data_IF_071739661008
#
_entry.id   IF_071739661008
#
_cell.length_a   1.000
_cell.length_b   1.000
_cell.length_c   1.000
_cell.angle_alpha   90.00
_cell.angle_beta   90.00
_cell.angle_gamma   90.00
#
_symmetry.space_group_name_H-M   'P 1'
#
loop_
_entity.id
_entity.type
_entity.pdbx_description
1 polymer ?
#
# COMPACT_ATOMS: atom_id res chain seq x y z
N UNK A 1 22.18 -44.69 37.13
CA UNK A 1 22.17 -42.89 37.84
C UNK A 1 22.20 -42.05 36.38
N UNK A 2 20.63 -41.59 36.26
CA UNK A 2 19.85 -40.60 35.49
C UNK A 2 20.43 -38.96 35.11
N UNK A 3 21.07 -38.91 34.03
CA UNK A 3 20.41 -37.09 33.53
C UNK A 3 20.59 -37.22 32.39
N UNK A 4 19.24 -36.74 31.27
CA UNK A 4 18.44 -36.34 31.60
C UNK A 4 18.42 -34.78 30.31
N UNK A 5 18.41 -35.41 29.08
CA UNK A 5 17.41 -34.52 27.86
C UNK A 5 15.84 -34.61 27.73
N UNK A 6 15.29 -33.41 28.43
CA UNK A 6 13.94 -33.69 28.11
C UNK A 6 14.02 -33.28 26.60
N UNK A 7 12.42 -33.39 25.95
CA UNK A 7 12.10 -32.98 24.67
C UNK A 7 12.03 -31.83 24.54
N UNK A 8 13.26 -31.21 23.23
CA UNK A 8 13.11 -29.89 22.99
C UNK A 8 11.79 -29.18 22.46
N UNK A 9 11.07 -28.77 23.25
CA UNK A 9 9.58 -28.29 23.17
C UNK A 9 10.26 -27.05 22.22
N UNK A 10 10.51 -27.09 21.31
CA UNK A 10 11.03 -25.60 20.44
C UNK A 10 9.60 -25.23 20.21
N UNK A 11 9.21 -24.12 20.98
CA UNK A 11 8.12 -23.01 20.45
C UNK A 11 8.32 -22.31 19.45
N UNK A 12 7.50 -22.36 18.25
CA UNK A 12 7.96 -21.50 16.88
C UNK A 12 7.54 -20.25 17.27
N UNK A 13 8.37 -19.39 16.80
CA UNK A 13 8.02 -18.04 16.81
C UNK A 13 6.70 -17.60 16.42
N UNK A 14 5.85 -16.78 17.29
CA UNK A 14 4.52 -16.90 16.80
C UNK A 14 4.68 -15.95 15.45
N UNK A 15 3.62 -15.95 14.29
CA UNK A 15 3.70 -15.18 13.58
C UNK A 15 2.74 -14.37 13.39
N UNK A 16 2.54 -12.69 13.27
CA UNK A 16 1.34 -12.07 13.20
C UNK A 16 1.34 -10.79 12.22
N UNK A 17 0.21 -10.25 12.68
CA UNK A 17 -0.37 -8.99 10.87
C UNK A 17 -0.61 -8.18 11.91
N UNK A 18 0.16 -7.25 11.70
CA UNK A 18 -0.15 -5.53 12.11
C UNK A 18 -0.90 -4.85 10.96
N UNK A 19 -1.95 -4.14 10.88
CA UNK A 19 -2.93 -3.50 9.93
C UNK A 19 -2.14 -1.60 10.48
N UNK A 20 -2.02 -0.98 10.07
CA UNK A 20 -2.05 0.58 10.20
C UNK A 20 -3.27 0.85 8.82
N UNK A 21 -3.83 2.04 9.49
CA UNK A 21 -4.71 2.39 8.82
C UNK A 21 -4.33 3.80 8.27
N UNK A 22 -4.64 4.88 6.61
CA UNK A 22 -4.71 6.21 7.11
C UNK A 22 -5.46 6.25 5.89
N UNK A 23 -5.73 7.85 5.46
CA UNK A 23 -6.63 7.98 4.67
C UNK A 23 -6.05 9.43 3.86
N UNK A 24 -5.88 9.49 2.63
CA UNK A 24 -5.52 10.61 2.01
C UNK A 24 -6.91 11.20 0.86
N UNK A 25 -6.44 12.51 0.54
CA UNK A 25 -7.33 13.23 -0.74
C UNK A 25 -6.73 13.32 -1.94
N UNK A 26 -7.45 13.08 -3.03
CA UNK A 26 -6.69 12.80 -4.24
C UNK A 26 -7.50 13.34 -5.50
N UNK A 27 -7.09 13.73 -6.18
CA UNK A 27 -7.65 14.37 -7.41
C UNK A 27 -7.17 13.14 -8.77
N UNK A 28 -7.66 12.72 -9.71
CA UNK A 28 -6.96 12.63 -10.74
C UNK A 28 -7.90 12.09 -11.81
N UNK A 29 -7.62 11.60 -13.29
CA UNK A 29 -8.38 11.52 -14.56
C UNK A 29 -7.53 9.91 -14.78
N UNK A 30 -8.42 9.14 -15.10
CA UNK A 30 -8.10 7.71 -16.15
C UNK A 30 -7.82 8.19 -17.77
N UNK A 31 -6.80 8.84 -17.83
CA UNK A 31 -6.34 8.72 -19.47
C UNK A 31 -5.15 8.19 -19.51
N UNK A 32 -5.08 6.96 -21.10
CA UNK A 32 -3.59 6.32 -21.20
C UNK A 32 -3.12 7.51 -22.63
N UNK A 33 -2.16 8.29 -22.41
CA UNK A 33 -1.86 8.35 -23.87
C UNK A 33 -1.13 7.69 -24.96
N UNK A 34 -1.22 5.83 -24.67
CA UNK A 34 -1.24 4.93 -25.89
C UNK A 34 -2.78 5.09 -26.64
N UNK A 35 -4.13 5.52 -26.19
CA UNK A 35 -5.09 5.19 -26.41
C UNK A 35 -5.65 6.69 -27.10
N UNK A 36 -6.40 6.48 -28.44
CA UNK A 36 -7.06 7.74 -28.83
C UNK A 36 -8.44 8.31 -28.02
N UNK A 37 -8.47 9.50 -28.17
CA UNK A 37 -9.61 10.10 -27.22
C UNK A 37 -11.49 9.39 -27.29
N UNK A 38 -11.62 8.72 -28.22
CA UNK A 38 -12.52 8.03 -28.27
C UNK A 38 -12.31 6.74 -27.58
N UNK A 39 -11.28 5.74 -27.44
CA UNK A 39 -11.07 4.86 -26.93
C UNK A 39 -10.93 5.20 -25.26
N UNK A 40 -10.62 6.00 -24.96
CA UNK A 40 -10.13 7.00 -23.55
C UNK A 40 -11.22 6.96 -22.92
N UNK A 41 -12.85 7.92 -23.57
CA UNK A 41 -13.65 7.73 -23.58
C UNK A 41 -14.65 6.87 -23.40
N UNK A 42 -14.76 5.66 -24.26
CA UNK A 42 -15.15 4.27 -24.41
C UNK A 42 -14.64 3.52 -22.74
N UNK A 43 -13.69 2.85 -22.67
CA UNK A 43 -13.12 2.69 -21.28
C UNK A 43 -12.95 3.06 -20.11
N UNK A 44 -12.53 4.84 -20.09
CA UNK A 44 -13.08 5.06 -18.69
C UNK A 44 -14.01 5.76 -18.35
N UNK A 45 -15.23 6.31 -19.68
CA UNK A 45 -15.89 6.90 -19.03
C UNK A 45 -16.11 7.90 -18.47
N UNK A 46 -16.77 8.07 -17.06
CA UNK A 46 -16.57 9.08 -16.40
C UNK A 46 -15.58 9.32 -15.71
N UNK A 47 -14.73 8.69 -15.84
CA UNK A 47 -13.36 8.76 -14.86
C UNK A 47 -12.40 9.63 -15.76
N UNK A 48 -12.86 9.51 -17.25
CA UNK A 48 -11.78 10.57 -18.17
C UNK A 48 -12.19 11.53 -18.29
N UNK A 49 -12.81 12.32 -16.69
CA UNK A 49 -13.76 13.77 -17.64
C UNK A 49 -12.23 14.51 -17.56
N UNK A 50 -12.27 15.29 -18.29
CA UNK A 50 -11.16 16.60 -18.60
C UNK A 50 -10.72 17.39 -17.80
N UNK A 51 -11.30 17.32 -16.73
CA UNK A 51 -11.25 18.21 -15.49
C UNK A 51 -10.87 17.51 -14.49
N UNK A 52 -10.73 15.85 -14.31
CA UNK A 52 -10.09 15.22 -13.49
C UNK A 52 -12.10 15.05 -12.62
N UNK A 53 -11.70 14.49 -11.18
CA UNK A 53 -12.32 14.01 -10.05
C UNK A 53 -11.72 13.92 -8.82
N UNK A 54 -12.15 13.27 -8.02
CA UNK A 54 -10.79 12.77 -6.80
C UNK A 54 -11.76 12.15 -5.91
N UNK A 55 -10.97 11.47 -4.50
CA UNK A 55 -11.41 10.59 -4.05
C UNK A 55 -11.05 10.76 -2.50
N UNK A 56 -11.30 10.07 -1.40
CA UNK A 56 -11.03 10.32 -0.19
C UNK A 56 -10.70 8.92 0.38
N UNK A 57 -9.11 8.08 -0.67
CA UNK A 57 -8.87 7.07 -0.36
C UNK A 57 -8.51 6.31 1.26
N UNK A 58 -8.78 5.57 1.57
CA UNK A 58 -8.35 4.74 2.76
C UNK A 58 -7.48 3.55 2.29
N UNK A 59 -6.12 3.73 2.79
CA UNK A 59 -5.13 2.86 2.86
C UNK A 59 -4.65 2.09 4.08
N UNK A 60 -4.73 0.65 3.86
CA UNK A 60 -4.36 -0.22 4.71
C UNK A 60 -3.14 -1.04 4.39
N UNK A 61 -2.18 -0.67 5.44
CA UNK A 61 -1.16 -1.05 5.18
C UNK A 61 -0.82 -2.61 5.83
N UNK A 62 -1.00 -3.46 5.88
CA UNK A 62 -0.54 -4.49 6.67
C UNK A 62 0.85 -5.40 6.38
N UNK A 63 1.54 -5.46 7.52
CA UNK A 63 3.41 -5.87 7.66
C UNK A 63 3.00 -7.22 8.54
N UNK A 64 3.02 -8.45 7.85
CA UNK A 64 3.17 -9.61 8.49
C UNK A 64 4.87 -10.34 8.91
N UNK A 65 4.82 -10.92 10.17
CA UNK A 65 6.17 -11.28 10.26
C UNK A 65 6.20 -11.90 11.75
N UNK A 66 7.27 -12.52 12.29
CA UNK A 66 7.60 -13.35 13.77
C UNK A 66 7.06 -11.73 14.52
N UNK A 67 6.88 -12.38 15.76
CA UNK A 67 6.76 -11.73 16.86
C UNK A 67 7.94 -11.68 17.44
N UNK A 68 8.79 -10.14 17.58
CA UNK A 68 10.35 -10.13 18.09
C UNK A 68 9.63 -10.94 20.11
N UNK A 69 10.57 -11.59 20.24
CA UNK A 69 10.89 -12.58 22.12
C UNK A 69 11.54 -11.50 22.63
N UNK A 70 11.84 -10.36 22.28
CA UNK A 70 12.07 -9.47 23.56
C UNK A 70 10.96 -7.69 23.42
N UNK A 71 10.51 -7.63 22.61
CA UNK A 71 9.73 -6.23 22.59
C UNK A 71 7.80 -6.96 22.08
N UNK A 72 7.94 -8.16 21.63
CA UNK A 72 6.45 -8.81 21.28
C UNK A 72 5.75 -7.75 20.50
N UNK A 73 6.76 -7.69 19.51
CA UNK A 73 6.24 -6.71 18.47
C UNK A 73 6.58 -7.48 16.91
N UNK A 74 5.70 -7.37 15.71
CA UNK A 74 6.31 -7.50 14.45
C UNK A 74 7.26 -6.53 14.11
N UNK A 75 6.72 -5.23 14.30
CA UNK A 75 7.76 -4.20 13.66
C UNK A 75 6.80 -2.86 14.74
N UNK A 76 7.41 -2.20 15.26
CA UNK A 76 7.43 -0.78 15.84
C UNK A 76 6.61 0.06 15.01
N UNK A 77 4.61 0.02 15.40
CA UNK A 77 4.22 0.47 14.78
C UNK A 77 4.30 2.42 14.97
N UNK A 78 4.98 2.98 15.37
CA UNK A 78 5.98 4.52 15.79
C UNK A 78 6.60 4.69 13.79
N UNK A 79 7.40 3.27 13.67
CA UNK A 79 8.07 3.42 12.70
C UNK A 79 7.63 3.19 11.60
N UNK A 80 6.49 2.40 11.27
CA UNK A 80 5.60 2.13 10.12
C UNK A 80 4.93 3.20 9.78
N UNK A 81 4.70 3.82 11.02
CA UNK A 81 3.71 5.16 10.66
C UNK A 81 4.83 6.28 9.89
N UNK A 82 5.80 6.04 10.60
CA UNK A 82 7.10 7.11 9.42
C UNK A 82 7.06 6.60 8.16
N UNK A 83 7.14 5.50 8.27
CA UNK A 83 7.21 5.42 6.35
C UNK A 83 6.07 5.55 5.60
N UNK A 84 5.25 5.28 6.26
CA UNK A 84 3.82 5.60 5.84
C UNK A 84 3.43 7.03 5.21
N UNK A 85 4.03 7.99 6.53
CA UNK A 85 4.00 9.23 6.43
C UNK A 85 5.10 10.03 5.11
N UNK A 86 6.63 9.31 5.10
CA UNK A 86 7.52 9.74 4.30
C UNK A 86 7.40 8.92 2.69
N UNK A 87 6.92 7.74 2.58
CA UNK A 87 6.78 7.52 1.15
C UNK A 87 5.34 7.44 0.68
N UNK A 88 4.87 7.84 1.37
CA UNK A 88 2.78 8.03 0.65
C UNK A 88 2.32 9.20 1.22
N UNK A 89 1.86 9.25 2.09
CA UNK A 89 1.28 10.89 2.86
C UNK A 89 1.79 11.67 2.37
N UNK A 90 3.08 12.15 2.01
CA UNK A 90 4.01 13.42 1.67
C UNK A 90 3.71 13.51 0.46
N UNK A 91 4.05 12.38 -0.68
CA UNK A 91 4.22 11.92 -2.02
C UNK A 91 2.16 12.13 -2.28
N UNK A 92 1.06 11.88 -1.60
CA UNK A 92 0.06 11.47 -2.38
C UNK A 92 -1.34 12.59 -1.66
N UNK A 93 -1.10 12.51 -0.25
CA UNK A 93 -2.26 13.91 0.04
C UNK A 93 -2.14 14.88 -0.12
N UNK A 94 -3.55 15.26 -0.80
CA UNK A 94 -3.65 16.57 -1.14
C UNK A 94 -2.99 17.38 -2.57
N UNK A 95 -3.05 16.14 -3.48
CA UNK A 95 -2.18 16.38 -4.56
C UNK A 95 -3.39 15.51 -5.62
N UNK A 96 -3.27 16.23 -6.96
CA UNK A 96 -3.50 15.81 -8.20
C UNK A 96 -2.32 14.60 -8.78
N UNK A 97 -2.62 12.97 -8.66
CA UNK A 97 -1.72 12.01 -9.07
C UNK A 97 -1.50 12.04 -10.55
N UNK A 98 -1.89 12.57 -11.56
CA UNK A 98 -1.26 12.80 -12.88
C UNK A 98 -0.49 13.90 -13.21
N UNK A 99 -0.45 14.95 -12.05
CA UNK A 99 0.45 16.06 -12.06
C UNK A 99 1.07 16.69 -11.21
N UNK A 100 1.25 16.15 -10.02
CA UNK A 100 2.01 16.52 -8.83
C UNK A 100 3.12 15.53 -8.16
N UNK A 101 3.05 14.00 -9.19
CA UNK A 101 3.44 12.59 -8.76
C UNK A 101 3.96 12.30 -10.33
N UNK A 102 5.28 12.28 -10.15
CA UNK A 102 6.31 11.96 -11.40
C UNK A 102 5.85 10.66 -11.80
N UNK A 103 5.44 9.68 -10.82
CA UNK A 103 5.16 8.29 -11.05
C UNK A 103 3.59 8.41 -12.63
N UNK A 104 3.02 8.94 -12.13
CA UNK A 104 1.37 8.51 -12.76
C UNK A 104 1.54 9.48 -13.89
N UNK A 105 2.61 10.63 -14.28
CA UNK A 105 3.18 11.21 -15.79
C UNK A 105 2.73 10.55 -16.99
N UNK A 106 3.19 8.71 -16.73
CA UNK A 106 3.43 8.17 -17.56
C UNK A 106 2.86 6.47 -17.55
N UNK A 107 1.95 6.27 -15.94
CA UNK A 107 1.06 5.62 -15.80
C UNK A 107 0.09 5.93 -15.58
N UNK A 108 -1.10 4.92 -16.32
CA UNK A 108 -2.82 5.70 -15.74
C UNK A 108 -2.71 5.45 -14.47
N UNK A 109 -3.48 6.18 -13.52
CA UNK A 109 -3.39 6.67 -11.80
C UNK A 109 -4.30 5.12 -11.72
N UNK A 110 -5.17 4.08 -11.78
CA UNK A 110 -6.09 3.14 -11.28
C UNK A 110 -5.98 3.12 -9.99
N UNK A 111 -6.80 2.39 -9.26
CA UNK A 111 -6.46 1.78 -8.06
C UNK A 111 -5.32 1.33 -7.67
N UNK A 112 -5.40 0.71 -8.66
CA UNK A 112 -4.72 -0.97 -9.09
C UNK A 112 -3.26 -0.40 -8.90
N UNK A 113 -2.39 0.55 -10.02
CA UNK A 113 -1.51 1.14 -10.17
C UNK A 113 -0.99 2.28 -8.98
N UNK A 114 -2.22 2.72 -8.26
CA UNK A 114 -1.46 3.35 -7.11
C UNK A 114 -1.70 2.42 -5.82
N UNK A 115 -2.34 1.17 -5.79
CA UNK A 115 -1.60 0.37 -4.55
C UNK A 115 -0.18 -0.44 -5.04
N UNK A 116 0.04 -0.43 -6.33
CA UNK A 116 1.23 -1.43 -6.79
C UNK A 116 2.63 0.01 -6.49
N UNK A 117 2.15 1.35 -6.85
CA UNK A 117 3.39 2.24 -5.99
C UNK A 117 3.47 2.70 -4.61
N UNK A 118 2.33 2.77 -3.78
CA UNK A 118 2.34 2.58 -2.75
C UNK A 118 3.10 1.28 -1.57
N UNK A 119 2.84 -0.14 -2.76
CA UNK A 119 3.66 -1.22 -2.33
C UNK A 119 5.22 -0.90 -2.45
N UNK A 120 5.41 -0.44 -3.96
CA UNK A 120 6.95 0.14 -4.19
C UNK A 120 7.86 0.98 -3.39
N UNK A 121 7.16 2.32 -3.02
CA UNK A 121 7.96 3.26 -2.06
C UNK A 121 7.83 2.01 -0.46
N UNK A 122 7.08 1.31 0.19
CA UNK A 122 6.97 1.23 1.72
C UNK A 122 8.32 -0.14 1.37
N UNK A 123 8.26 -0.68 0.57
CA UNK A 123 9.40 -1.99 0.39
C UNK A 123 10.26 -1.42 -0.02
N UNK A 124 10.90 -0.10 -0.41
CA UNK A 124 12.37 0.38 -0.21
C UNK A 124 13.15 0.53 1.11
N UNK A 125 11.65 1.19 2.25
CA UNK A 125 12.24 1.40 3.48
C UNK A 125 11.76 0.91 4.25
N UNK A 126 10.83 -0.91 4.02
CA UNK A 126 10.70 -1.67 5.35
C UNK A 126 11.77 -2.55 5.72
N UNK A 127 11.76 -3.11 6.37
CA UNK A 127 13.05 -4.32 7.22
C UNK A 127 12.68 -5.66 6.60
N UNK A 128 13.88 -6.00 5.93
CA UNK A 128 13.97 -7.32 4.90
C UNK A 128 12.58 -8.20 5.77
N UNK A 129 12.76 -9.28 5.41
CA UNK A 129 11.93 -10.71 6.01
C UNK A 129 11.00 -10.37 6.34
N UNK A 130 10.16 -9.17 6.03
CA UNK A 130 8.63 -8.83 6.51
C UNK A 130 7.63 -8.83 5.39
N UNK A 131 6.53 -9.33 4.99
CA UNK A 131 5.36 -9.40 4.32
C UNK A 131 4.61 -8.39 4.69
N UNK A 132 4.74 -7.17 3.44
CA UNK A 132 3.83 -6.23 2.59
C UNK A 132 2.80 -6.39 2.11
N UNK A 133 1.29 -6.00 2.61
CA UNK A 133 0.32 -5.76 1.89
C UNK A 133 -0.30 -4.71 2.19
N UNK A 134 -0.57 -3.90 1.22
CA UNK A 134 -1.35 -3.08 0.59
C UNK A 134 -2.77 -3.20 0.28
N UNK A 135 -3.81 -2.66 0.75
CA UNK A 135 -4.88 -2.80 0.28
C UNK A 135 -5.73 -1.15 0.36
N UNK A 136 -6.19 -0.59 -0.56
CA UNK A 136 -6.82 0.54 -1.20
C UNK A 136 -8.07 0.77 -1.68
N UNK A 137 -8.71 1.26 -1.07
CA UNK A 137 -9.96 1.90 -1.07
C UNK A 137 -10.10 3.35 -1.84
N UNK A 138 -10.60 3.23 -3.34
CA UNK A 138 -10.91 4.41 -3.58
C UNK A 138 -12.26 4.76 -3.63
N UNK A 139 -13.08 4.12 -3.12
CA UNK A 139 -14.28 4.15 -2.52
C UNK A 139 -14.57 3.24 -1.62
N UNK A 140 -15.80 3.42 -0.41
CA UNK A 140 -16.41 2.05 0.44
C UNK A 140 -16.71 0.97 -0.67
N UNK A 141 -16.87 0.63 -2.39
CA UNK A 141 -17.37 -0.44 -3.07
C UNK A 141 -15.84 -0.96 -3.87
N UNK A 142 -14.92 0.26 -3.97
CA UNK A 142 -14.43 0.00 -4.86
C UNK A 142 -12.77 -0.04 -4.17
N UNK A 143 -12.02 -1.61 -4.14
CA UNK A 143 -11.33 -1.94 -3.06
C UNK A 143 -9.99 -2.59 -3.85
N UNK A 144 -8.84 -2.70 -3.87
CA UNK A 144 -7.26 -2.91 -4.35
C UNK A 144 -6.86 -3.58 -3.08
N UNK A 145 -6.12 -5.03 -3.35
CA UNK A 145 -5.09 -5.40 -2.81
C UNK A 145 -3.90 -5.40 -3.31
N UNK A 146 -3.02 -5.47 -2.97
CA UNK A 146 -1.66 -5.79 -3.85
C UNK A 146 -0.27 -6.45 -3.05
N UNK A 147 -0.28 -7.25 -2.65
CA UNK A 147 0.76 -8.54 -2.04
C UNK A 147 2.53 -8.38 -2.91
N UNK A 148 2.92 -7.53 -3.76
CA UNK A 148 3.91 -8.25 -4.36
C UNK A 148 4.59 -9.26 -4.39
N UNK A 149 4.16 -9.78 -5.91
CA UNK A 149 4.27 -11.15 -6.36
C UNK A 149 5.74 -11.60 -6.16
#
# INVERSE_FOLDING_TARGET
>A
FAMGDGPRNGISTPVASVTRIESFSASHRLHSPHLTDTENAAIFGKCNNPNGHGHNYKLEVTVTGPVDKATGMVINITDLKKYIQSEVMDALDHKNLDKDVPHFETVVSTTENVAVFVWQQLSKVLPRGLQLRVRLHETDKNVVTYEGF
#
